data_IF_409553735039
#
_entry.id   IF_409553735039
#
_cell.length_a   1.000
_cell.length_b   1.000
_cell.length_c   1.000
_cell.angle_alpha   90.00
_cell.angle_beta   90.00
_cell.angle_gamma   90.00
#
_symmetry.space_group_name_H-M   'P 1'
#
loop_
_entity.id
_entity.type
_entity.pdbx_description
1 polymer ?
#
# COMPACT_ATOMS: atom_id res chain seq x y z
N UNK A 1 77.19 -28.09 97.28
CA UNK A 1 77.58 -26.58 97.73
C UNK A 1 76.21 -26.32 96.89
N UNK A 2 75.12 -25.64 97.95
CA UNK A 2 73.89 -24.41 97.46
C UNK A 2 73.01 -24.95 96.57
N UNK A 3 71.75 -24.96 97.28
CA UNK A 3 70.87 -23.67 97.99
C UNK A 3 70.76 -22.52 96.80
N UNK A 4 69.72 -22.06 97.03
CA UNK A 4 68.34 -22.49 97.49
C UNK A 4 67.48 -21.52 97.18
N UNK A 5 65.95 -21.87 97.79
CA UNK A 5 65.15 -20.68 97.49
C UNK A 5 64.40 -20.32 96.49
N UNK A 6 63.58 -19.37 95.81
CA UNK A 6 61.90 -19.27 96.54
C UNK A 6 60.69 -18.95 95.21
N UNK A 7 59.96 -19.00 94.99
CA UNK A 7 58.52 -19.12 96.15
C UNK A 7 57.48 -19.42 95.57
N UNK A 8 56.19 -19.78 96.13
CA UNK A 8 54.69 -19.71 96.02
C UNK A 8 53.84 -19.14 94.72
N UNK A 9 52.78 -19.82 94.49
CA UNK A 9 51.97 -19.47 94.33
C UNK A 9 51.33 -18.71 92.78
N UNK A 10 49.89 -19.53 92.46
CA UNK A 10 48.58 -19.23 91.08
C UNK A 10 49.16 -19.57 89.69
N UNK A 11 48.09 -20.32 89.60
CA UNK A 11 46.86 -19.95 87.81
C UNK A 11 47.94 -19.76 86.63
N UNK A 12 47.75 -19.88 85.29
CA UNK A 12 46.08 -20.25 84.96
C UNK A 12 47.08 -21.43 83.39
N UNK A 13 45.93 -21.89 82.58
CA UNK A 13 46.68 -23.20 81.81
C UNK A 13 46.35 -22.71 80.10
N UNK A 14 47.41 -22.47 80.00
CA UNK A 14 47.24 -22.50 77.94
C UNK A 14 48.29 -23.39 77.38
N UNK A 15 47.93 -23.98 76.06
CA UNK A 15 49.34 -24.18 74.81
C UNK A 15 49.69 -25.72 75.01
N UNK A 16 49.18 -26.89 74.10
CA UNK A 16 49.92 -27.04 72.71
C UNK A 16 51.81 -27.16 72.85
N UNK A 17 52.13 -27.94 72.22
CA UNK A 17 51.70 -29.17 70.78
C UNK A 17 52.43 -30.05 70.60
N UNK A 18 52.22 -31.50 70.08
CA UNK A 18 53.09 -32.25 69.45
C UNK A 18 52.95 -33.35 69.13
N UNK A 19 52.25 -34.44 68.31
CA UNK A 19 52.96 -35.62 67.42
C UNK A 19 52.30 -36.90 67.58
N UNK A 20 51.99 -37.77 66.85
CA UNK A 20 51.06 -39.18 65.94
C UNK A 20 51.25 -40.15 66.42
N UNK A 21 49.87 -40.92 66.76
CA UNK A 21 49.50 -41.36 65.29
C UNK A 21 47.76 -41.40 65.40
N UNK A 22 47.64 -41.98 64.20
CA UNK A 22 46.30 -42.86 63.53
C UNK A 22 45.32 -41.95 62.70
N UNK A 23 45.19 -41.70 61.28
CA UNK A 23 44.28 -41.17 60.23
C UNK A 23 43.11 -41.70 60.28
N UNK A 24 41.61 -41.61 60.94
CA UNK A 24 40.82 -42.17 60.31
C UNK A 24 39.29 -40.83 59.95
N UNK A 25 39.20 -40.69 59.03
CA UNK A 25 38.21 -39.93 58.06
C UNK A 25 37.40 -39.11 58.34
N UNK A 26 37.55 -37.98 59.11
CA UNK A 26 36.38 -36.81 58.92
C UNK A 26 36.18 -36.26 57.58
N UNK A 27 35.09 -36.20 56.92
CA UNK A 27 35.26 -35.11 55.29
C UNK A 27 34.21 -34.44 55.47
N UNK A 28 34.38 -32.99 55.16
CA UNK A 28 33.57 -32.43 54.62
C UNK A 28 32.83 -32.30 53.59
N UNK A 29 31.38 -32.05 53.86
CA UNK A 29 30.18 -32.37 52.68
C UNK A 29 30.04 -31.55 51.78
N UNK A 30 31.16 -31.58 51.01
CA UNK A 30 30.85 -30.22 49.61
C UNK A 30 29.54 -30.94 48.89
N UNK A 31 28.95 -29.89 48.29
CA UNK A 31 27.80 -30.31 47.33
C UNK A 31 28.17 -31.16 46.12
N UNK A 32 27.66 -32.68 45.85
CA UNK A 32 27.73 -33.16 45.20
C UNK A 32 27.39 -32.59 43.69
N UNK A 33 27.91 -32.72 42.90
CA UNK A 33 28.14 -32.52 41.00
C UNK A 33 26.47 -33.01 40.54
N UNK A 34 25.81 -32.87 40.29
CA UNK A 34 25.15 -33.71 39.71
C UNK A 34 24.77 -34.55 38.44
N UNK A 35 25.00 -35.70 38.48
CA UNK A 35 25.53 -35.59 36.64
C UNK A 35 24.66 -35.92 35.89
N UNK A 36 24.88 -35.10 34.84
CA UNK A 36 23.83 -34.50 33.64
C UNK A 36 24.00 -35.83 32.47
N UNK A 37 22.19 -36.50 31.88
CA UNK A 37 22.84 -37.28 30.99
C UNK A 37 21.23 -37.17 30.35
N UNK A 38 21.08 -38.00 29.64
CA UNK A 38 20.04 -38.11 28.66
C UNK A 38 19.02 -38.25 29.96
N UNK A 39 17.95 -37.76 29.65
CA UNK A 39 16.88 -37.55 30.49
C UNK A 39 16.92 -36.99 32.50
N UNK A 40 18.19 -36.52 32.57
CA UNK A 40 18.56 -35.90 33.71
C UNK A 40 19.02 -34.64 33.26
N UNK A 41 18.32 -33.60 33.60
CA UNK A 41 18.49 -32.23 32.90
C UNK A 41 18.72 -31.68 34.38
N UNK A 42 19.90 -30.38 34.34
CA UNK A 42 20.97 -30.01 35.38
C UNK A 42 19.83 -29.24 36.40
N UNK A 43 20.26 -29.45 37.49
CA UNK A 43 19.21 -28.84 38.92
C UNK A 43 19.31 -27.53 38.75
N UNK A 44 20.47 -26.22 38.30
CA UNK A 44 20.36 -25.50 38.22
C UNK A 44 19.50 -24.52 37.51
N UNK A 45 18.68 -25.16 36.18
CA UNK A 45 18.09 -25.01 35.39
C UNK A 45 16.37 -25.62 35.34
N UNK A 46 16.41 -26.52 36.37
CA UNK A 46 14.95 -27.22 36.81
C UNK A 46 13.66 -26.49 36.96
N UNK A 47 12.74 -26.52 36.22
CA UNK A 47 11.79 -25.55 37.10
C UNK A 47 11.20 -26.54 37.97
N UNK A 48 11.24 -25.07 39.11
CA UNK A 48 10.49 -25.42 40.52
C UNK A 48 9.26 -26.17 40.16
N UNK A 49 8.51 -26.83 40.70
CA UNK A 49 7.43 -27.87 41.24
C UNK A 49 6.63 -27.27 42.00
N UNK A 50 5.68 -26.58 41.06
CA UNK A 50 4.58 -25.46 41.59
C UNK A 50 5.00 -23.93 40.70
N UNK A 51 5.75 -23.55 39.96
CA UNK A 51 6.34 -22.23 39.36
C UNK A 51 6.31 -22.54 37.82
N UNK A 52 5.43 -21.97 37.09
CA UNK A 52 5.79 -21.91 35.82
C UNK A 52 6.52 -21.71 35.37
N UNK A 53 7.67 -22.03 33.87
CA UNK A 53 8.54 -21.49 33.45
C UNK A 53 7.96 -20.10 32.81
N UNK A 54 6.85 -20.20 32.34
CA UNK A 54 6.05 -18.49 32.04
C UNK A 54 5.55 -18.20 32.67
N UNK A 55 5.88 -16.68 33.23
CA UNK A 55 5.25 -15.93 34.41
C UNK A 55 3.89 -14.91 33.79
N UNK A 56 3.88 -15.21 32.51
CA UNK A 56 3.02 -14.18 31.78
C UNK A 56 1.82 -15.23 31.61
N UNK A 57 1.97 -16.45 31.40
CA UNK A 57 1.32 -17.74 30.72
C UNK A 57 0.89 -18.03 29.30
N UNK A 58 1.20 -19.22 29.34
CA UNK A 58 0.35 -19.08 28.06
C UNK A 58 -0.60 -18.28 27.45
N UNK A 59 -0.49 -17.48 26.40
CA UNK A 59 -1.68 -16.77 25.65
C UNK A 59 -3.41 -17.53 25.94
N UNK A 60 -3.75 -16.68 25.86
CA UNK A 60 -5.57 -17.35 26.03
C UNK A 60 -5.81 -17.73 24.93
N UNK A 61 -5.87 -19.75 25.13
CA UNK A 61 -6.21 -20.62 23.92
C UNK A 61 -7.51 -19.84 23.00
N UNK A 62 -7.44 -18.72 22.53
CA UNK A 62 -8.59 -18.33 21.86
C UNK A 62 -8.26 -17.39 21.12
N UNK A 63 -7.43 -17.09 20.47
CA UNK A 63 -7.50 -15.41 19.48
C UNK A 63 -8.90 -15.88 18.90
N UNK A 64 -9.56 -14.74 18.42
CA UNK A 64 -10.73 -15.35 18.00
C UNK A 64 -11.13 -15.29 16.57
N UNK A 65 -9.91 -16.19 15.78
CA UNK A 65 -9.83 -16.80 14.84
C UNK A 65 -10.27 -17.72 14.39
N UNK A 66 -11.35 -18.27 14.82
CA UNK A 66 -12.09 -19.40 14.74
C UNK A 66 -13.14 -18.91 13.71
N UNK A 67 -12.50 -18.71 12.56
CA UNK A 67 -13.61 -18.61 11.49
C UNK A 67 -14.07 -20.25 11.22
N UNK A 68 -15.22 -20.43 11.76
CA UNK A 68 -15.78 -21.61 11.48
C UNK A 68 -16.32 -21.74 9.94
N UNK A 69 -15.25 -22.73 9.53
CA UNK A 69 -15.35 -23.30 8.09
C UNK A 69 -16.61 -23.79 7.66
N UNK A 70 -17.48 -23.58 6.55
CA UNK A 70 -18.10 -24.29 6.31
C UNK A 70 -17.75 -23.61 4.68
N UNK A 71 -17.94 -24.29 3.41
CA UNK A 71 -17.99 -24.64 2.11
C UNK A 71 -16.58 -23.93 1.70
N UNK A 72 -16.00 -24.56 -0.23
CA UNK A 72 -15.30 -24.16 -0.72
C UNK A 72 -15.35 -22.83 -1.51
N UNK A 73 -14.95 -21.87 -0.96
CA UNK A 73 -15.23 -20.37 -1.21
C UNK A 73 -13.59 -19.54 -2.07
N UNK A 74 -13.67 -19.90 -3.11
CA UNK A 74 -12.74 -19.02 -4.03
C UNK A 74 -12.33 -17.70 -3.90
N UNK A 75 -13.75 -17.29 -3.78
CA UNK A 75 -14.10 -15.93 -3.31
C UNK A 75 -13.38 -15.77 -2.32
N UNK A 76 -13.94 -16.12 -0.95
CA UNK A 76 -12.89 -15.86 0.64
C UNK A 76 -11.78 -16.07 0.36
N UNK A 77 -10.61 -16.99 -0.52
CA UNK A 77 -9.74 -16.94 -0.58
C UNK A 77 -8.76 -15.54 -1.22
N UNK A 78 -9.48 -15.65 -2.56
CA UNK A 78 -9.78 -14.22 -3.19
C UNK A 78 -9.54 -13.08 -1.92
N UNK A 79 -10.51 -12.91 -1.21
CA UNK A 79 -10.76 -11.76 -0.82
C UNK A 79 -9.68 -11.67 0.04
N UNK A 80 -9.25 -12.81 1.17
CA UNK A 80 -8.09 -12.95 2.18
C UNK A 80 -6.49 -11.95 1.33
N UNK A 81 -6.49 -13.20 0.37
CA UNK A 81 -5.31 -11.98 -0.82
C UNK A 81 -5.32 -11.25 -0.79
N UNK A 82 -5.69 -11.11 -1.51
CA UNK A 82 -6.18 -8.93 -1.72
C UNK A 82 -6.54 -7.86 -0.70
N UNK A 83 -6.98 -8.23 0.47
CA UNK A 83 -6.85 -7.77 1.41
C UNK A 83 -5.32 -7.62 2.32
N UNK A 84 -4.80 -8.78 1.90
CA UNK A 84 -2.90 -8.67 2.32
C UNK A 84 -2.24 -8.27 1.70
N UNK A 85 -2.79 -8.29 0.40
CA UNK A 85 -1.78 -7.44 -0.57
C UNK A 85 -2.21 -6.29 -0.52
N UNK A 86 -3.16 -5.53 -0.08
CA UNK A 86 -3.60 -3.69 0.22
C UNK A 86 -2.76 -3.70 1.18
N UNK A 87 -2.57 -4.58 2.33
CA UNK A 87 -2.51 -4.09 4.12
C UNK A 87 -1.04 -3.65 3.68
N UNK A 88 -0.92 -2.40 4.52
CA UNK A 88 0.38 -1.58 4.20
C UNK A 88 1.49 -1.94 4.78
N UNK A 89 2.45 -2.16 4.62
CA UNK A 89 3.49 -2.29 5.84
C UNK A 89 4.99 -1.27 5.37
N UNK A 90 5.51 -1.17 6.38
CA UNK A 90 6.64 -0.36 6.41
C UNK A 90 7.77 -0.85 6.11
N UNK A 91 8.41 -0.61 5.11
CA UNK A 91 9.73 -1.41 4.53
C UNK A 91 11.24 -0.15 4.53
N UNK A 92 11.71 -0.96 4.66
CA UNK A 92 13.26 -0.70 4.24
C UNK A 92 13.73 -0.14 2.94
N UNK A 93 13.70 1.28 2.43
CA UNK A 93 14.14 1.45 1.42
C UNK A 93 15.37 1.91 1.21
N UNK A 94 16.36 1.42 0.71
CA UNK A 94 17.86 1.88 1.39
C UNK A 94 17.78 2.36 2.92
N UNK A 95 18.42 3.57 2.63
CA UNK A 95 18.70 4.63 3.95
C UNK A 95 16.88 5.08 4.44
N UNK A 96 15.79 4.88 3.66
CA UNK A 96 14.30 5.78 3.89
C UNK A 96 13.59 4.38 4.55
N UNK A 97 12.37 4.84 5.30
CA UNK A 97 11.71 3.89 5.90
C UNK A 97 10.22 4.41 4.96
N UNK A 98 9.83 3.98 4.27
CA UNK A 98 8.55 3.85 3.52
C UNK A 98 7.16 3.03 3.97
N UNK A 99 5.88 3.47 3.64
CA UNK A 99 4.69 2.41 4.55
C UNK A 99 4.29 2.55 2.85
N UNK A 100 4.56 1.11 2.20
CA UNK A 100 3.89 1.11 1.47
C UNK A 100 2.27 -0.36 1.47
N UNK A 101 1.77 -0.53 0.20
CA UNK A 101 1.14 -1.62 0.31
C UNK A 101 1.81 -3.18 0.49
N UNK A 102 1.67 -4.58 0.73
CA UNK A 102 2.56 -5.64 0.77
C UNK A 102 2.89 -5.81 -0.74
N UNK A 103 2.00 -5.91 -1.31
CA UNK A 103 2.33 -6.40 -3.00
C UNK A 103 3.12 -5.31 -3.62
N UNK A 104 3.17 -3.82 -3.30
CA UNK A 104 4.12 -3.01 -3.77
C UNK A 104 5.15 -3.44 -3.49
N UNK A 105 5.22 -3.86 -2.00
CA UNK A 105 6.77 -4.26 -1.27
C UNK A 105 7.55 -5.23 -1.78
N UNK A 106 6.35 -6.34 -1.82
CA UNK A 106 6.48 -7.70 -2.90
C UNK A 106 7.29 -7.30 -4.20
N UNK A 107 7.07 -6.49 -5.22
CA UNK A 107 7.35 -6.28 -6.12
C UNK A 107 8.82 -5.58 -6.34
N UNK A 108 8.63 -4.32 -5.52
CA UNK A 108 9.97 -3.92 -5.48
C UNK A 108 10.77 -4.62 -5.29
N UNK A 109 10.80 -5.63 -4.08
CA UNK A 109 12.17 -6.28 -3.82
C UNK A 109 12.15 -6.93 -4.65
N UNK A 110 11.51 -8.22 -5.37
CA UNK A 110 11.50 -8.54 -6.34
C UNK A 110 12.31 -8.57 -7.41
N UNK A 111 12.02 -6.99 -7.90
CA UNK A 111 12.37 -6.31 -8.60
C UNK A 111 14.20 -5.74 -8.47
N UNK A 112 14.15 -5.66 -7.17
CA UNK A 112 15.63 -5.09 -6.97
C UNK A 112 16.57 -6.36 -6.60
N UNK A 113 16.11 -7.79 -6.64
CA UNK A 113 16.19 -8.77 -6.22
C UNK A 113 16.61 -9.59 -7.72
N UNK A 114 15.64 -9.15 -8.87
CA UNK A 114 16.25 -9.66 -10.48
C UNK A 114 17.03 -9.05 -10.72
N UNK A 115 17.37 -7.43 -10.57
CA UNK A 115 18.28 -6.81 -11.00
C UNK A 115 19.84 -7.37 -10.18
N UNK A 116 19.80 -7.94 -9.28
CA UNK A 116 20.97 -8.25 -8.59
C UNK A 116 21.17 -9.62 -8.91
N UNK A 117 20.34 -10.36 -9.92
CA UNK A 117 21.06 -11.17 -10.35
C UNK A 117 20.09 -12.69 -10.39
N UNK A 118 19.48 -12.63 -9.07
CA UNK A 118 18.46 -13.61 -8.72
C UNK A 118 17.83 -14.52 -9.73
N UNK A 119 18.31 -15.46 -10.29
CA UNK A 119 17.51 -16.06 -11.51
C UNK A 119 15.72 -16.20 -11.11
N UNK A 120 15.78 -16.79 -9.62
CA UNK A 120 14.51 -17.13 -9.56
C UNK A 120 13.51 -15.89 -9.60
N UNK A 121 13.81 -15.01 -8.63
CA UNK A 121 13.63 -13.15 -8.73
C UNK A 121 13.26 -13.34 -10.44
N UNK A 122 14.27 -12.91 -11.30
CA UNK A 122 14.03 -13.21 -12.95
C UNK A 122 13.03 -13.64 -13.38
N UNK A 123 13.12 -14.80 -13.20
CA UNK A 123 12.03 -15.62 -13.63
C UNK A 123 10.81 -15.53 -13.09
N UNK A 124 9.99 -14.89 -12.07
CA UNK A 124 8.56 -14.12 -11.19
C UNK A 124 8.76 -13.10 -12.25
N UNK A 125 9.60 -12.45 -12.49
CA UNK A 125 9.63 -10.96 -12.27
C UNK A 125 8.94 -10.72 -13.92
N UNK A 126 9.48 -11.62 -14.51
CA UNK A 126 9.25 -11.68 -16.07
C UNK A 126 8.22 -12.41 -16.21
N UNK A 127 8.02 -13.62 -15.89
CA UNK A 127 6.64 -14.14 -15.67
C UNK A 127 5.17 -12.86 -15.76
N UNK A 128 5.50 -12.29 -14.55
CA UNK A 128 4.57 -11.41 -14.27
C UNK A 128 4.59 -9.78 -15.18
N UNK A 129 5.54 -9.77 -15.58
CA UNK A 129 5.88 -8.79 -16.29
C UNK A 129 4.95 -9.34 -17.90
N UNK A 130 5.08 -10.17 -18.57
CA UNK A 130 4.93 -10.78 -19.67
C UNK A 130 3.24 -10.63 -19.26
N UNK A 131 2.82 -11.38 -18.22
CA UNK A 131 1.43 -11.87 -17.60
C UNK A 131 0.22 -10.42 -17.92
N UNK A 132 1.04 -8.77 -17.21
CA UNK A 132 0.42 -8.08 -16.82
C UNK A 132 0.54 -7.11 -18.57
N UNK A 133 1.42 -7.84 -19.12
CA UNK A 133 1.82 -7.08 -21.16
C UNK A 133 0.79 -7.05 -21.57
N UNK A 134 0.49 -8.74 -21.58
CA UNK A 134 -0.38 -9.72 -22.27
C UNK A 134 -2.10 -9.05 -22.13
N UNK A 135 -2.12 -8.95 -20.30
CA UNK A 135 -3.40 -9.00 -20.30
C UNK A 135 -4.36 -7.40 -20.41
N UNK A 136 -2.97 -6.22 -20.41
CA UNK A 136 -3.06 -4.95 -20.64
C UNK A 136 -3.32 -4.96 -22.20
N UNK A 137 -2.43 -5.44 -23.15
CA UNK A 137 -2.50 -5.88 -24.54
C UNK A 137 -4.05 -6.22 -25.08
N UNK A 138 -4.71 -7.41 -24.28
CA UNK A 138 -5.86 -7.78 -24.47
C UNK A 138 -6.99 -7.41 -24.30
N UNK A 139 -6.57 -6.23 -22.77
CA UNK A 139 -8.03 -4.99 -22.75
C UNK A 139 -7.66 -4.11 -23.70
N UNK A 140 -6.49 -3.53 -23.93
CA UNK A 140 -6.60 -2.27 -25.10
C UNK A 140 -7.10 -2.97 -26.59
N UNK A 141 -7.07 -4.18 -27.15
CA UNK A 141 -7.49 -4.75 -27.92
C UNK A 141 -9.41 -5.09 -28.05
N UNK A 142 -9.60 -5.58 -26.70
CA UNK A 142 -11.51 -5.58 -26.73
C UNK A 142 -11.69 -4.38 -26.87
N UNK A 143 -11.05 -3.30 -26.02
CA UNK A 143 -11.41 -1.85 -26.16
C UNK A 143 -11.40 -1.39 -27.81
N UNK A 144 -10.46 -1.37 -28.39
CA UNK A 144 -10.14 -0.75 -30.09
C UNK A 144 -11.55 -1.54 -30.82
N UNK A 145 -11.56 -3.01 -30.86
CA UNK A 145 -12.51 -3.46 -31.31
C UNK A 145 -14.11 -3.15 -31.22
N UNK A 146 -14.62 -2.64 -29.88
CA UNK A 146 -15.74 -2.82 -29.36
C UNK A 146 -16.08 -1.37 -30.14
N UNK A 147 -15.05 -0.22 -29.69
CA UNK A 147 -15.02 1.02 -30.15
C UNK A 147 -15.12 1.06 -31.86
N UNK A 148 -14.44 0.04 -32.42
CA UNK A 148 -14.19 0.08 -34.33
C UNK A 148 -15.68 -0.04 -34.29
N UNK A 149 -16.05 -1.42 -33.81
CA UNK A 149 -17.90 -2.07 -34.10
C UNK A 149 -18.77 -1.27 -33.80
N UNK A 150 -19.20 0.00 -32.71
CA UNK A 150 -19.90 0.74 -32.17
C UNK A 150 -19.91 2.23 -33.49
N UNK A 151 -18.52 2.50 -33.39
CA UNK A 151 -18.09 3.82 -34.59
C UNK A 151 -18.84 3.55 -35.89
N UNK A 152 -18.60 2.01 -36.61
CA UNK A 152 -19.45 1.88 -37.95
C UNK A 152 -20.78 1.50 -37.64
N UNK A 153 -21.35 0.40 -36.61
CA UNK A 153 -22.84 0.67 -36.86
C UNK A 153 -23.64 2.00 -36.65
N UNK A 154 -23.08 2.88 -36.24
CA UNK A 154 -23.43 3.90 -35.48
C UNK A 154 -23.34 4.90 -36.41
N UNK A 155 -22.62 5.08 -37.31
CA UNK A 155 -22.66 5.97 -38.85
C UNK A 155 -23.15 5.10 -39.65
N UNK A 156 -23.27 3.99 -39.56
CA UNK A 156 -24.44 3.32 -40.61
C UNK A 156 -25.74 4.11 -40.25
N UNK A 157 -26.28 3.73 -39.14
CA UNK A 157 -27.81 3.74 -38.71
C UNK A 157 -27.84 5.48 -38.70
N UNK A 158 -26.82 6.47 -38.53
CA UNK A 158 -27.14 8.11 -38.75
C UNK A 158 -27.27 8.36 -40.11
N UNK A 159 -26.46 7.53 -40.95
CA UNK A 159 -26.94 7.92 -42.47
C UNK A 159 -27.69 7.31 -42.99
N UNK A 160 -28.21 6.06 -42.01
CA UNK A 160 -29.65 5.81 -42.72
C UNK A 160 -30.85 6.75 -41.93
N UNK A 161 -30.86 7.39 -41.13
CA UNK A 161 -31.70 8.20 -40.46
C UNK A 161 -31.38 9.52 -41.31
N UNK A 162 -30.60 10.20 -41.66
CA UNK A 162 -30.39 11.07 -42.61
C UNK A 162 -31.19 10.66 -44.05
N UNK A 163 -30.64 10.02 -44.57
CA UNK A 163 -31.50 9.26 -45.94
C UNK A 163 -32.84 9.54 -46.10
N UNK A 164 -33.66 8.74 -44.94
CA UNK A 164 -34.82 8.37 -44.41
C UNK A 164 -35.53 9.64 -43.81
N UNK A 165 -35.07 10.70 -43.31
CA UNK A 165 -35.12 12.12 -42.66
C UNK A 165 -36.04 11.92 -41.51
N UNK A 166 -34.91 10.70 -40.91
CA UNK A 166 -35.71 10.40 -39.43
C UNK A 166 -34.95 11.01 -37.95
N UNK A 167 -35.44 12.36 -37.81
CA UNK A 167 -35.32 13.36 -36.86
C UNK A 167 -36.27 13.22 -35.22
N UNK A 168 -36.82 12.39 -35.41
CA UNK A 168 -36.92 12.24 -33.91
C UNK A 168 -36.71 11.35 -32.95
N UNK A 169 -35.96 10.76 -33.20
CA UNK A 169 -34.80 9.77 -32.39
C UNK A 169 -33.35 10.65 -31.79
N UNK A 170 -33.51 10.52 -30.66
CA UNK A 170 -32.40 11.04 -30.27
C UNK A 170 -30.84 10.35 -30.23
N UNK A 171 -29.43 11.16 -30.86
CA UNK A 171 -28.39 10.80 -30.93
C UNK A 171 -27.92 9.50 -29.73
N UNK A 172 -26.88 8.86 -30.35
CA UNK A 172 -26.62 8.30 -29.57
C UNK A 172 -25.31 8.98 -28.72
N UNK A 173 -25.26 7.97 -27.75
CA UNK A 173 -23.98 8.11 -26.58
C UNK A 173 -23.13 7.13 -26.43
N UNK A 174 -21.87 7.24 -26.59
CA UNK A 174 -21.25 8.65 -26.89
C UNK A 174 -21.42 8.65 -28.86
N UNK A 175 -21.55 10.17 -29.20
CA UNK A 175 -21.79 10.31 -30.75
C UNK A 175 -20.23 9.33 -31.60
N UNK A 176 -21.09 8.94 -32.18
CA UNK A 176 -19.29 8.27 -32.90
C UNK A 176 -18.32 9.23 -33.64
N UNK A 177 -18.27 10.61 -33.71
CA UNK A 177 -17.32 11.63 -33.80
C UNK A 177 -16.69 11.61 -32.82
N UNK A 178 -17.34 11.31 -31.75
CA UNK A 178 -16.40 11.43 -30.49
C UNK A 178 -15.01 10.58 -29.94
N UNK A 179 -15.41 9.09 -30.92
CA UNK A 179 -14.53 7.98 -30.87
C UNK A 179 -13.55 8.47 -31.76
N UNK A 180 -12.35 8.51 -31.39
CA UNK A 180 -11.41 8.77 -32.02
C UNK A 180 -10.30 7.63 -32.10
N UNK A 181 -10.63 6.64 -33.41
CA UNK A 181 -9.18 5.35 -33.42
C UNK A 181 -8.33 5.83 -34.24
N UNK A 182 -6.83 5.42 -33.67
CA UNK A 182 -5.76 5.54 -34.39
C UNK A 182 -4.91 4.51 -33.94
N UNK A 183 -5.21 4.40 -35.78
CA UNK A 183 -5.33 3.08 -36.47
C UNK A 183 -3.67 3.04 -36.34
N UNK A 184 -2.73 3.70 -36.02
CA UNK A 184 -1.19 3.55 -36.11
C UNK A 184 -0.80 2.87 -35.05
N UNK A 185 -1.21 3.77 -34.15
CA UNK A 185 -0.90 3.31 -32.65
C UNK A 185 -1.52 2.17 -32.11
N UNK A 186 -2.75 1.44 -32.63
CA UNK A 186 -3.85 0.64 -32.28
C UNK A 186 -4.76 1.01 -30.60
N UNK A 187 -4.72 2.89 -31.04
CA UNK A 187 -5.69 2.69 -30.12
C UNK A 187 -6.83 3.14 -30.44
N UNK A 188 -8.18 3.53 -29.24
CA UNK A 188 -9.23 4.29 -29.30
C UNK A 188 -9.34 5.11 -28.11
N UNK A 189 -9.88 6.27 -27.97
CA UNK A 189 -10.18 7.30 -27.23
C UNK A 189 -11.65 7.66 -27.26
N UNK A 190 -12.32 8.13 -26.08
CA UNK A 190 -13.51 8.77 -26.36
C UNK A 190 -13.08 10.42 -25.83
N UNK A 191 -13.51 11.16 -26.92
CA UNK A 191 -13.54 12.52 -26.45
C UNK A 191 -14.48 13.84 -26.25
N UNK A 192 -15.73 13.02 -26.07
CA UNK A 192 -17.16 13.95 -25.71
C UNK A 192 -17.67 12.83 -24.80
N UNK A 193 -19.34 13.37 -24.34
CA UNK A 193 -19.98 12.51 -23.36
C UNK A 193 -20.80 11.09 -23.91
N UNK A 194 -19.97 10.13 -22.71
CA UNK A 194 -20.09 8.80 -23.02
C UNK A 194 -21.35 8.28 -21.97
N UNK A 195 -22.17 9.10 -21.27
CA UNK A 195 -23.24 8.93 -20.77
C UNK A 195 -23.91 10.05 -20.44
N UNK A 196 -25.28 9.86 -19.91
CA UNK A 196 -26.32 11.00 -20.10
C UNK A 196 -26.22 12.40 -19.21
N UNK A 197 -25.17 11.75 -17.98
CA UNK A 197 -24.97 12.10 -17.34
C UNK A 197 -23.86 13.23 -17.38
N UNK A 198 -22.50 12.99 -17.85
CA UNK A 198 -21.72 13.26 -18.66
C UNK A 198 -22.40 14.07 -19.81
N UNK A 199 -23.08 14.04 -20.31
CA UNK A 199 -24.34 14.87 -21.56
C UNK A 199 -24.23 16.25 -20.96
N UNK A 200 -25.31 15.93 -19.99
CA UNK A 200 -25.89 17.13 -18.92
C UNK A 200 -25.24 17.95 -18.59
N UNK A 201 -23.65 17.70 -18.17
CA UNK A 201 -22.95 18.43 -17.91
C UNK A 201 -22.28 19.28 -18.95
N UNK A 202 -21.73 18.39 -19.88
CA UNK A 202 -21.60 19.37 -21.49
C UNK A 202 -22.59 20.13 -21.95
N UNK A 203 -23.64 19.68 -22.10
CA UNK A 203 -24.92 20.64 -22.29
C UNK A 203 -24.77 21.89 -21.52
N UNK A 204 -24.40 21.63 -20.03
CA UNK A 204 -24.82 23.17 -19.54
C UNK A 204 -23.51 23.63 -19.65
N UNK A 205 -21.75 22.93 -19.46
CA UNK A 205 -20.88 24.05 -20.13
C UNK A 205 -20.68 24.64 -20.74
N UNK A 206 -21.23 24.32 -22.18
CA UNK A 206 -21.76 24.73 -23.33
C UNK A 206 -22.60 25.59 -23.07
N UNK A 207 -23.52 25.80 -22.38
CA UNK A 207 -24.61 26.79 -22.11
C UNK A 207 -23.95 27.99 -21.81
N UNK A 208 -23.30 27.53 -20.29
CA UNK A 208 -22.86 28.74 -19.52
C UNK A 208 -21.64 29.20 -21.00
N UNK A 209 -20.84 29.07 -21.25
CA UNK A 209 -19.64 28.98 -22.04
C UNK A 209 -20.30 30.22 -23.00
N UNK A 210 -21.49 30.22 -23.43
CA UNK A 210 -22.30 30.22 -24.49
C UNK A 210 -22.75 31.89 -24.35
N UNK A 211 -23.02 32.25 -23.08
CA UNK A 211 -23.57 32.88 -21.73
C UNK A 211 -22.12 33.61 -21.65
N UNK A 212 -21.00 33.31 -20.92
CA UNK A 212 -19.85 33.88 -20.89
C UNK A 212 -19.45 34.74 -22.25
N UNK A 213 -19.35 34.06 -23.32
CA UNK A 213 -19.14 34.91 -24.96
C UNK A 213 -19.73 35.92 -25.22
N UNK A 214 -21.10 35.83 -24.98
CA UNK A 214 -22.49 37.18 -25.11
C UNK A 214 -21.61 38.03 -24.47
N UNK A 215 -21.55 37.74 -22.71
CA UNK A 215 -20.93 39.28 -22.24
C UNK A 215 -19.99 39.57 -22.51
N UNK A 216 -18.94 38.99 -22.52
CA UNK A 216 -17.50 39.38 -22.80
C UNK A 216 -17.25 40.39 -24.11
N UNK A 217 -18.31 39.54 -24.88
CA UNK A 217 -19.03 40.36 -26.62
C UNK A 217 -19.58 41.73 -26.36
N UNK A 218 -20.32 41.94 -24.90
CA UNK A 218 -20.86 43.15 -24.67
C UNK A 218 -20.24 44.09 -23.77
N UNK A 219 -19.24 43.77 -23.01
CA UNK A 219 -17.97 43.86 -22.34
C UNK A 219 -16.88 44.50 -23.67
N UNK A 220 -16.55 44.36 -24.30
CA UNK A 220 -16.00 44.68 -25.21
C UNK A 220 -16.69 45.93 -26.36
N UNK A 221 -18.00 46.00 -26.43
CA UNK A 221 -18.48 46.99 -27.40
C UNK A 221 -18.47 47.80 -26.03
N UNK A 222 -18.97 47.86 -24.90
CA UNK A 222 -18.96 48.84 -23.73
C UNK A 222 -17.45 49.38 -23.72
N UNK A 223 -16.35 49.13 -23.77
CA UNK A 223 -14.87 49.15 -23.58
C UNK A 223 -14.63 50.16 -24.92
N UNK A 224 -15.39 50.31 -26.02
CA UNK A 224 -15.09 51.25 -26.95
C UNK A 224 -15.91 51.80 -27.35
N UNK A 225 -16.58 52.17 -26.33
CA UNK A 225 -18.05 53.73 -25.93
C UNK A 225 -16.94 54.05 -24.96
N UNK A 226 -16.55 53.49 -23.74
CA UNK A 226 -16.35 54.05 -22.29
C UNK A 226 -15.15 55.36 -22.73
N UNK A 227 -15.35 56.74 -21.85
CA UNK A 227 -14.09 57.26 -21.68
C UNK A 227 -13.49 57.36 -20.21
N UNK A 228 -14.13 56.98 -19.13
CA UNK A 228 -13.85 57.15 -18.15
C UNK A 228 -12.69 56.25 -17.78
N UNK A 229 -10.97 56.86 -17.26
CA UNK A 229 -9.84 55.54 -17.08
C UNK A 229 -10.43 54.64 -16.37
N UNK A 230 -11.12 54.60 -15.09
CA UNK A 230 -11.45 53.73 -13.94
C UNK A 230 -12.41 52.49 -14.52
N UNK A 231 -13.38 53.26 -15.62
CA UNK A 231 -14.23 52.31 -15.67
C UNK A 231 -13.66 51.33 -16.76
N UNK A 232 -12.64 51.67 -17.43
CA UNK A 232 -12.26 51.19 -18.46
C UNK A 232 -11.10 50.10 -17.68
N UNK A 233 -10.08 50.26 -16.68
CA UNK A 233 -9.54 49.31 -16.57
C UNK A 233 -10.48 48.21 -15.80
N UNK A 234 -11.76 48.43 -15.44
CA UNK A 234 -12.93 47.02 -14.73
C UNK A 234 -13.09 46.74 -15.42
N UNK A 235 -13.70 47.11 -16.55
CA UNK A 235 -13.46 46.28 -17.92
C UNK A 235 -13.02 46.01 -18.31
N UNK A 236 -11.91 45.97 -18.39
CA UNK A 236 -10.37 45.69 -18.62
C UNK A 236 -10.13 43.83 -17.75
N UNK A 237 -10.29 44.11 -16.43
CA UNK A 237 -10.20 43.15 -15.39
C UNK A 237 -11.60 42.01 -15.57
N UNK A 238 -12.79 42.69 -15.79
CA UNK A 238 -13.54 41.67 -15.62
C UNK A 238 -13.29 40.91 -17.39
N UNK A 239 -12.99 41.24 -18.21
CA UNK A 239 -12.98 40.77 -19.16
C UNK A 239 -11.43 39.75 -19.05
N UNK A 240 -10.41 39.99 -18.76
CA UNK A 240 -9.26 38.93 -18.03
C UNK A 240 -9.99 38.02 -17.07
N UNK A 241 -10.82 38.10 -16.25
CA UNK A 241 -11.18 37.01 -15.80
C UNK A 241 -12.28 36.36 -16.70
N UNK A 242 -12.88 36.44 -17.38
CA UNK A 242 -13.67 36.17 -18.46
C UNK A 242 -12.97 35.31 -19.73
N UNK A 243 -12.05 35.85 -20.09
CA UNK A 243 -11.14 35.42 -20.66
C UNK A 243 -10.32 33.98 -20.41
N UNK A 244 -9.81 33.75 -19.18
CA UNK A 244 -9.53 32.75 -17.76
C UNK A 244 -10.55 31.68 -17.94
N UNK A 245 -11.87 32.45 -17.24
CA UNK A 245 -12.99 31.55 -17.32
C UNK A 245 -13.07 30.89 -18.73
N UNK A 246 -13.64 31.24 -19.54
CA UNK A 246 -13.58 30.58 -20.68
C UNK A 246 -12.35 29.66 -21.57
N UNK A 247 -10.92 29.93 -21.47
CA UNK A 247 -10.35 28.99 -21.35
C UNK A 247 -10.52 27.90 -21.13
N UNK A 248 -10.70 27.59 -19.28
CA UNK A 248 -11.19 26.11 -18.63
C UNK A 248 -12.17 26.16 -18.91
N UNK A 249 -13.40 26.45 -19.71
CA UNK A 249 -14.55 25.66 -20.31
C UNK A 249 -14.20 25.43 -21.36
N UNK A 250 -13.42 25.37 -22.26
CA UNK A 250 -12.73 25.36 -23.67
C UNK A 250 -11.64 23.68 -23.50
N UNK A 251 -11.02 24.05 -22.62
CA UNK A 251 -10.41 22.69 -22.11
C UNK A 251 -11.22 21.39 -21.37
N UNK A 252 -12.08 21.99 -20.83
CA UNK A 252 -13.48 21.34 -20.47
C UNK A 252 -14.38 20.36 -21.33
N UNK A 253 -14.47 21.18 -22.14
CA UNK A 253 -15.38 20.53 -23.33
C UNK A 253 -14.36 20.02 -24.61
N UNK A 254 -12.95 20.11 -24.58
CA UNK A 254 -12.12 19.45 -25.40
C UNK A 254 -11.77 20.43 -26.87
N UNK A 255 -12.01 21.88 -26.33
CA UNK A 255 -11.89 22.66 -27.59
C UNK A 255 -10.22 23.11 -27.16
#
# INVERSE_FOLDING_TARGET
>A
MSGRDKDDRQRSATGDDGSLPSLRGAKLTRPTAYEVGYGKPPGAHRFQKGRSGNPKGPGPKGAKNKSKMPALHEERLQQIVLEEAYRTITVRDGERAVTVPMAQAIIRSMAVNAAKGQHRAQRLFAELLVGTETANRRRHDEFLNAAMQYKVEWERELWRRERLGITDLPPPLPHPDHVVIDIRAGTARITGPATPEEKALYDQVARDKAELERNMARLRRQLKRETDPEEQEDIERHLRIGEEALHRMKQALGE
#
